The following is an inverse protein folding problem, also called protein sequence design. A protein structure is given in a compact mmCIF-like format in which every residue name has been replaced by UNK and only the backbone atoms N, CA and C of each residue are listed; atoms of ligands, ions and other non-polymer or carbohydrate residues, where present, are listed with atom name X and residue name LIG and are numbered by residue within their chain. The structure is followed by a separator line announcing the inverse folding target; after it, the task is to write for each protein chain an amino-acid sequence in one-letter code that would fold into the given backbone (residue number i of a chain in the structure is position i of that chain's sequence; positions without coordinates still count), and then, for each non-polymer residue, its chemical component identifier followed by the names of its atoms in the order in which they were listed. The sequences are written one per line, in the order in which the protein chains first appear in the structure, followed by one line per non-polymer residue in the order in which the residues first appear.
data_IF_685280268822
#
_entry.id   IF_685280268822
#
_cell.length_a   1.000
_cell.length_b   1.000
_cell.length_c   1.000
_cell.angle_alpha   90.00
_cell.angle_beta   90.00
_cell.angle_gamma   90.00
#
_symmetry.space_group_name_H-M   'P 1'
#
loop_
_entity.id
_entity.type
_entity.pdbx_description
1 polymer ?
#
# COMPACT_ATOMS: atom_id res chain seq x y z
N UNK A 1 34.29 -6.19 -3.47
CA UNK A 1 33.47 -4.95 -4.22
C UNK A 1 32.39 -5.26 -3.20
N UNK A 2 31.97 -4.62 -1.89
CA UNK A 2 30.84 -5.17 -0.61
C UNK A 2 29.79 -4.61 -0.73
N UNK A 3 28.59 -4.83 -1.74
CA UNK A 3 27.18 -4.28 -2.01
C UNK A 3 26.30 -4.83 -1.12
N UNK A 4 26.51 -6.03 -1.63
CA UNK A 4 25.45 -7.19 -0.59
C UNK A 4 25.03 -6.85 0.50
N UNK A 5 26.34 -6.88 1.47
CA UNK A 5 26.06 -6.74 3.01
C UNK A 5 25.46 -5.98 3.63
N UNK A 6 25.32 -4.59 3.23
CA UNK A 6 25.03 -3.31 3.67
C UNK A 6 23.27 -3.28 3.48
N UNK A 7 22.86 -4.09 2.19
CA UNK A 7 21.39 -3.75 2.61
C UNK A 7 20.60 -4.42 3.50
N UNK A 8 20.84 -5.53 4.51
CA UNK A 8 20.23 -5.97 5.43
C UNK A 8 20.76 -5.77 7.04
N UNK A 9 20.51 -4.25 7.04
CA UNK A 9 20.37 -3.74 8.74
C UNK A 9 19.16 -2.68 8.90
N UNK A 10 18.12 -2.90 8.17
CA UNK A 10 17.00 -2.04 7.98
C UNK A 10 15.89 -2.98 9.26
N UNK A 11 16.35 -2.20 10.75
CA UNK A 11 15.51 -2.57 11.99
C UNK A 11 14.14 -2.41 11.23
N UNK A 12 13.32 -3.26 12.10
CA UNK A 12 11.83 -3.51 12.49
C UNK A 12 11.29 -2.04 12.45
N UNK A 13 11.75 -0.88 13.40
CA UNK A 13 11.70 0.33 13.71
C UNK A 13 11.66 1.38 12.34
N UNK A 14 12.68 1.02 11.51
CA UNK A 14 12.78 1.64 9.98
C UNK A 14 11.81 1.69 9.62
N UNK A 15 11.52 0.41 9.29
CA UNK A 15 10.46 -0.20 7.78
C UNK A 15 9.27 0.21 8.45
N UNK A 16 8.80 0.15 9.94
CA UNK A 16 7.30 0.44 9.96
C UNK A 16 7.82 2.07 9.74
N UNK A 17 8.05 2.88 10.38
CA UNK A 17 8.25 4.38 10.04
C UNK A 17 8.26 4.63 8.48
N UNK A 18 9.10 3.71 7.70
CA UNK A 18 9.09 4.48 6.37
C UNK A 18 7.88 4.05 6.08
N UNK A 19 6.95 2.99 6.07
CA UNK A 19 5.73 2.75 5.67
C UNK A 19 4.44 3.49 6.16
N UNK A 20 4.81 4.02 7.21
CA UNK A 20 3.60 5.09 8.00
C UNK A 20 4.06 6.28 7.12
N UNK A 21 5.15 6.73 7.10
CA UNK A 21 5.49 7.74 6.14
C UNK A 21 4.80 8.20 4.60
N UNK A 22 5.00 6.70 3.91
CA UNK A 22 4.50 6.67 3.01
C UNK A 22 3.01 6.60 2.93
N UNK A 23 2.38 6.15 3.78
CA UNK A 23 0.77 6.37 3.99
C UNK A 23 -0.05 7.64 4.44
N UNK A 24 1.08 8.82 5.03
CA UNK A 24 0.39 10.05 5.13
C UNK A 24 1.03 10.36 3.84
N UNK A 25 1.64 10.79 3.56
CA UNK A 25 2.31 11.17 1.88
C UNK A 25 1.42 10.59 0.85
N UNK A 26 0.72 9.12 0.63
CA UNK A 26 -0.20 9.37 -0.51
C UNK A 26 -1.91 9.27 0.29
N UNK A 27 -1.94 9.65 1.32
CA UNK A 27 -3.23 9.94 1.37
C UNK A 27 -3.21 11.52 1.70
N UNK A 28 -2.55 12.16 1.73
CA UNK A 28 -2.48 13.98 1.54
C UNK A 28 -2.57 13.99 0.25
N UNK A 29 -1.45 13.17 -0.73
CA UNK A 29 -1.75 13.74 -1.97
C UNK A 29 -3.17 13.33 -2.94
N UNK A 30 -3.65 12.31 -2.45
CA UNK A 30 -5.29 12.37 -2.66
C UNK A 30 -6.30 13.10 -2.60
N UNK A 31 -5.90 13.77 -1.15
CA UNK A 31 -7.00 14.64 -0.17
C UNK A 31 -6.45 15.86 -0.95
N UNK A 32 -5.19 16.83 -1.46
CA UNK A 32 -4.65 17.51 -1.88
C UNK A 32 -5.23 17.41 -3.89
N UNK A 33 -5.30 16.27 -4.09
CA UNK A 33 -6.44 16.22 -5.78
C UNK A 33 -7.35 16.45 -5.21
N UNK A 34 -7.82 15.73 -4.50
CA UNK A 34 -9.51 16.09 -4.57
C UNK A 34 -9.90 17.08 -4.01
N UNK A 35 -9.14 17.75 -3.58
CA UNK A 35 -9.36 19.63 -3.34
C UNK A 35 -9.11 20.24 -4.41
N UNK A 36 -7.79 20.52 -5.13
CA UNK A 36 -7.57 20.88 -6.19
C UNK A 36 -8.79 20.90 -6.99
N UNK A 37 -9.35 19.80 -7.13
CA UNK A 37 -10.11 19.38 -8.85
C UNK A 37 -11.65 20.02 -7.79
N UNK A 38 -12.41 19.55 -6.23
CA UNK A 38 -13.57 20.16 -6.12
C UNK A 38 -13.50 21.98 -5.58
N UNK A 39 -12.37 22.15 -5.32
CA UNK A 39 -12.51 23.19 -4.60
C UNK A 39 -12.88 23.71 -3.36
N UNK A 40 -13.48 22.43 -2.53
CA UNK A 40 -14.31 22.32 -1.44
C UNK A 40 -13.27 21.46 -0.12
N UNK A 41 -13.24 21.77 0.67
CA UNK A 41 -12.25 20.94 1.98
C UNK A 41 -13.51 20.08 2.55
N UNK A 42 -14.10 20.14 2.51
CA UNK A 42 -15.12 18.88 2.88
C UNK A 42 -15.12 17.78 1.83
N UNK A 43 -15.18 17.87 0.91
CA UNK A 43 -14.59 16.61 -0.32
C UNK A 43 -13.51 15.72 0.05
N UNK A 44 -12.49 16.99 0.10
CA UNK A 44 -11.03 16.19 0.64
C UNK A 44 -11.55 15.73 1.91
N UNK A 45 -12.03 15.73 3.02
CA UNK A 45 -12.32 15.06 4.30
C UNK A 45 -12.94 13.99 4.33
N UNK A 46 -13.84 14.11 3.11
CA UNK A 46 -14.84 12.60 2.84
C UNK A 46 -13.74 12.02 2.08
N UNK A 47 -12.93 12.07 1.28
CA UNK A 47 -12.16 11.41 0.65
C UNK A 47 -10.99 10.75 1.49
N UNK A 48 -10.65 11.17 2.47
CA UNK A 48 -9.70 10.53 3.11
C UNK A 48 -10.13 9.33 4.02
N UNK A 49 -11.68 9.97 4.55
CA UNK A 49 -12.40 8.54 5.45
C UNK A 49 -12.31 7.44 4.30
N UNK A 50 -13.28 7.85 2.80
CA UNK A 50 -12.99 6.37 2.44
C UNK A 50 -12.41 6.17 2.06
N UNK A 51 -10.89 6.37 1.46
CA UNK A 51 -10.27 6.05 0.63
C UNK A 51 -9.16 4.79 1.64
N UNK A 52 -8.86 5.69 2.96
CA UNK A 52 -8.32 4.36 3.57
C UNK A 52 -9.33 2.62 3.62
N UNK A 53 -10.38 2.34 4.31
CA UNK A 53 -10.62 1.74 3.82
C UNK A 53 -11.49 0.44 2.59
N UNK A 54 -11.41 2.03 1.62
CA UNK A 54 -11.49 1.21 0.11
C UNK A 54 -10.01 0.83 -0.46
N UNK A 55 -8.87 1.14 0.51
CA UNK A 55 -7.60 0.49 -0.55
C UNK A 55 -7.72 -0.70 0.51
N UNK A 56 -8.12 -1.09 1.65
CA UNK A 56 -8.40 -2.38 2.07
C UNK A 56 -9.17 -3.44 2.09
N UNK A 57 -10.00 -2.66 1.41
CA UNK A 57 -11.06 -3.65 0.65
C UNK A 57 -10.71 -4.24 -0.56
N UNK A 58 -10.37 -3.36 -1.10
CA UNK A 58 -9.54 -3.52 -2.88
C UNK A 58 -8.32 -4.70 -2.55
N UNK A 59 -7.54 -4.39 -1.77
CA UNK A 59 -6.54 -5.42 -1.50
C UNK A 59 -6.76 -6.63 -1.23
N UNK A 60 -7.90 -6.39 -0.41
CA UNK A 60 -8.63 -7.99 -0.02
C UNK A 60 -9.21 -8.92 -0.86
N UNK A 61 -9.53 -8.10 -1.94
CA UNK A 61 -10.53 -8.69 -3.33
C UNK A 61 -9.35 -8.43 -4.49
N UNK A 62 -8.53 -8.36 -4.06
CA UNK A 62 -6.95 -8.13 -5.06
C UNK A 62 -6.80 -9.64 -4.79
N UNK A 63 -6.48 -10.10 -3.42
CA UNK A 63 -5.65 -11.22 -2.74
C UNK A 63 -6.52 -12.67 -2.97
N UNK A 64 -7.86 -12.03 -2.93
CA UNK A 64 -9.03 -12.93 -3.01
C UNK A 64 -9.26 -13.12 -4.34
N UNK A 65 -8.88 -12.65 -5.14
CA UNK A 65 -9.05 -13.01 -6.93
C UNK A 65 -8.22 -13.80 -7.47
N UNK A 66 -6.74 -13.12 -6.76
CA UNK A 66 -5.33 -14.07 -6.97
C UNK A 66 -5.09 -15.30 -6.66
N UNK A 67 -5.92 -15.55 -5.42
CA UNK A 67 -5.83 -16.55 -4.82
C UNK A 67 -6.53 -17.67 -5.97
N UNK A 68 -7.38 -17.02 -6.52
CA UNK A 68 -8.86 -18.26 -7.61
C UNK A 68 -7.69 -18.28 -8.95
N UNK A 69 -6.63 -17.67 -9.05
CA UNK A 69 -5.71 -17.69 -10.27
C UNK A 69 -4.59 -18.56 -10.44
N UNK A 70 -4.66 -19.94 -10.83
CA UNK A 70 -3.57 -20.60 -10.49
C UNK A 70 -2.25 -20.40 -11.10
N UNK A 71 -2.05 -19.13 -11.80
CA UNK A 71 -0.82 -18.85 -13.09
C UNK A 71 0.01 -18.55 -11.17
N UNK A 72 1.39 -19.06 -11.71
CA UNK A 72 2.37 -19.32 -10.93
C UNK A 72 2.84 -20.12 -9.52
N UNK A 73 1.57 -20.96 -9.62
CA UNK A 73 1.77 -21.85 -8.49
C UNK A 73 3.00 -23.52 -8.91
N UNK A 74 4.04 -23.11 -8.76
CA UNK A 74 4.28 -24.33 -8.64
C UNK A 74 4.13 -25.63 -7.51
N UNK A 75 3.95 -26.47 -8.94
CA UNK A 75 4.04 -27.75 -7.84
C UNK A 75 4.97 -28.36 -6.93
N UNK A 76 5.13 -27.26 -5.79
CA UNK A 76 5.91 -28.51 -4.67
C UNK A 76 6.20 -29.81 -5.36
N UNK A 77 6.78 -30.58 -6.14
CA UNK A 77 6.99 -32.09 -6.44
C UNK A 77 7.25 -32.37 -4.62
N UNK A 78 7.10 -33.19 -4.21
CA UNK A 78 6.75 -33.85 -2.85
C UNK A 78 7.80 -34.70 -3.57
N UNK A 79 9.18 -35.15 -3.02
CA UNK A 79 10.26 -35.62 -2.91
C UNK A 79 10.16 -36.10 -1.56
#
# INVERSE_FOLDING_TARGET
MPTVALMHMYTQRRLFAKTFVWRIIATLTGAIVTWFLTGEVETAGKFIMIEFPLKMWFYYLHENGWHNIEWGKESIQSE
#
